data_IF_764891989505
#
_entry.id   IF_764891989505
#
_cell.length_a   1.000
_cell.length_b   1.000
_cell.length_c   1.000
_cell.angle_alpha   90.00
_cell.angle_beta   90.00
_cell.angle_gamma   90.00
#
_symmetry.space_group_name_H-M   'P 1'
#
loop_
_entity.id
_entity.type
_entity.pdbx_description
1 polymer ?
#
# COMPACT_ATOMS: atom_id res chain seq x y z
N UNK A 1 -12.10 10.06 -22.93
CA UNK A 1 -12.94 10.66 -21.59
C UNK A 1 -11.47 11.51 -20.43
N UNK A 2 -11.55 12.74 -20.48
CA UNK A 2 -10.64 13.81 -19.23
C UNK A 2 -10.54 13.66 -17.90
N UNK A 3 -9.66 12.15 -17.47
CA UNK A 3 -9.57 11.95 -16.57
C UNK A 3 -8.64 13.24 -15.82
N UNK A 4 -8.67 14.37 -16.04
CA UNK A 4 -8.03 15.69 -14.94
C UNK A 4 -8.39 14.60 -13.46
N UNK A 5 -7.72 13.96 -13.08
CA UNK A 5 -7.78 13.02 -11.93
C UNK A 5 -6.93 13.84 -10.83
N UNK A 6 -7.72 14.85 -10.06
CA UNK A 6 -6.64 15.75 -9.24
C UNK A 6 -6.19 14.24 -8.18
N UNK A 7 -5.39 13.86 -8.57
CA UNK A 7 -4.96 12.23 -7.34
C UNK A 7 -4.16 12.88 -6.39
N UNK A 8 -5.12 12.46 -5.30
CA UNK A 8 -4.02 13.25 -3.74
C UNK A 8 -3.47 12.13 -3.13
N UNK A 9 -1.80 11.65 -4.07
CA UNK A 9 -1.09 10.83 -3.56
C UNK A 9 -0.40 11.28 -2.75
N UNK A 10 -0.35 10.79 -1.81
CA UNK A 10 1.09 11.14 -0.99
C UNK A 10 2.24 9.94 -1.41
N UNK A 11 3.29 10.11 -2.26
CA UNK A 11 4.04 8.33 -2.65
C UNK A 11 5.11 8.46 -1.61
N UNK A 12 5.19 6.62 -1.33
CA UNK A 12 5.78 6.19 -0.25
C UNK A 12 6.77 6.96 0.20
N UNK A 13 8.15 7.50 -0.98
CA UNK A 13 9.29 7.90 -0.21
C UNK A 13 9.16 9.19 0.48
N UNK A 14 7.99 9.78 -0.15
CA UNK A 14 7.37 10.92 0.83
C UNK A 14 6.96 10.59 2.09
N UNK A 15 6.19 9.32 2.56
CA UNK A 15 5.38 9.04 3.64
C UNK A 15 6.23 8.32 4.41
N UNK A 16 7.22 7.49 3.80
CA UNK A 16 8.48 6.69 5.00
C UNK A 16 9.66 7.69 4.85
N UNK A 17 10.02 8.83 4.69
CA UNK A 17 11.24 9.83 4.37
C UNK A 17 12.12 9.18 5.39
N UNK A 18 11.78 9.06 7.10
CA UNK A 18 12.69 8.46 7.95
C UNK A 18 13.17 7.03 7.94
N UNK A 19 12.38 6.12 6.89
CA UNK A 19 12.93 4.80 7.06
C UNK A 19 14.10 5.20 5.20
N UNK A 20 13.32 5.53 4.20
CA UNK A 20 14.47 5.75 3.14
C UNK A 20 15.78 6.63 3.71
N UNK A 21 15.84 7.91 4.82
CA UNK A 21 17.11 8.40 4.99
C UNK A 21 17.95 7.18 6.17
N UNK A 22 17.26 6.36 6.63
CA UNK A 22 18.23 5.45 7.46
C UNK A 22 18.56 4.37 6.80
N UNK A 23 18.39 4.12 5.29
CA UNK A 23 19.07 2.97 4.16
C UNK A 23 18.67 1.83 4.18
N UNK A 24 17.59 1.16 5.01
CA UNK A 24 17.34 0.15 5.66
C UNK A 24 16.30 -0.90 4.97
N UNK A 25 15.71 -0.26 3.93
CA UNK A 25 15.22 -1.32 2.89
C UNK A 25 14.95 -1.97 2.28
N UNK A 26 14.47 -3.35 2.47
CA UNK A 26 14.69 -4.43 1.54
C UNK A 26 14.73 -3.93 -0.20
N UNK A 27 15.55 -4.53 -0.46
CA UNK A 27 15.88 -4.18 -1.92
C UNK A 27 14.87 -5.35 -2.44
N UNK A 28 14.50 -4.86 -4.18
CA UNK A 28 14.04 -5.91 -5.17
C UNK A 28 15.22 -6.56 -5.86
N UNK A 29 15.00 -7.73 -6.22
CA UNK A 29 15.50 -8.24 -6.34
C UNK A 29 15.94 -8.52 -8.48
N UNK A 30 17.16 -7.98 -9.13
CA UNK A 30 16.89 -7.72 -10.18
C UNK A 30 15.41 -8.59 -11.53
N UNK A 31 15.47 -10.05 -11.44
CA UNK A 31 14.58 -10.55 -11.59
C UNK A 31 13.12 -9.94 -11.57
N UNK A 32 12.81 -9.33 -10.00
CA UNK A 32 11.59 -9.13 -9.36
C UNK A 32 11.43 -7.68 -10.53
N UNK A 33 12.50 -6.59 -10.61
CA UNK A 33 12.07 -5.43 -11.52
C UNK A 33 11.75 -5.49 -12.44
N UNK A 34 12.83 -6.78 -13.16
CA UNK A 34 12.18 -6.90 -14.75
C UNK A 34 10.75 -7.52 -15.34
N UNK A 35 10.62 -8.22 -13.72
CA UNK A 35 9.31 -8.35 -14.32
C UNK A 35 7.92 -8.20 -13.90
N UNK A 36 8.47 -7.00 -12.73
CA UNK A 36 7.26 -5.60 -12.51
C UNK A 36 7.11 -4.90 -14.15
N UNK A 37 8.22 -4.75 -14.52
CA UNK A 37 8.60 -3.53 -15.13
C UNK A 37 7.45 -4.16 -16.81
N UNK A 38 7.80 -5.87 -17.20
CA UNK A 38 6.88 -6.42 -17.93
C UNK A 38 5.62 -6.29 -18.14
N UNK A 39 5.19 -6.26 -16.08
CA UNK A 39 3.41 -6.78 -16.07
C UNK A 39 3.30 -5.37 -16.41
N UNK A 40 4.17 -4.09 -16.01
CA UNK A 40 3.33 -2.34 -16.22
C UNK A 40 3.24 -2.46 -18.26
N UNK A 41 3.82 -3.16 -18.44
CA UNK A 41 3.86 -2.81 -19.71
C UNK A 41 2.78 -3.82 -20.70
N UNK A 42 2.14 -4.82 -19.65
CA UNK A 42 1.28 -5.60 -20.29
C UNK A 42 -0.14 -5.21 -19.91
N UNK A 43 -0.39 -4.38 -19.07
CA UNK A 43 -1.59 -3.50 -18.65
C UNK A 43 -1.75 -2.26 -19.23
N UNK A 44 -0.53 -1.60 -19.64
CA UNK A 44 -0.45 -0.01 -19.98
C UNK A 44 -1.15 0.01 -21.72
N UNK A 45 -2.32 0.51 -21.59
CA UNK A 45 -2.94 1.49 -22.45
C UNK A 45 -3.03 2.44 -23.71
N UNK A 46 -2.57 2.02 -24.42
CA UNK A 46 -2.96 3.48 -25.40
C UNK A 46 -4.29 4.57 -25.80
N UNK A 47 -3.97 5.54 -25.63
CA UNK A 47 -5.19 6.63 -25.80
C UNK A 47 -4.79 7.55 -26.39
N UNK A 48 -5.96 8.33 -26.65
CA UNK A 48 -6.13 9.60 -27.77
C UNK A 48 -7.04 10.69 -26.80
N UNK A 49 -6.32 11.78 -26.74
CA UNK A 49 -6.90 12.78 -26.09
C UNK A 49 -7.20 14.34 -26.61
N UNK A 50 -7.71 14.75 -26.35
CA UNK A 50 -7.50 16.34 -27.08
C UNK A 50 -7.35 17.14 -26.11
N UNK A 51 -6.50 18.05 -26.16
CA UNK A 51 -5.93 18.68 -24.95
C UNK A 51 -6.58 19.99 -25.10
N UNK A 52 -7.16 20.44 -23.99
CA UNK A 52 -8.01 21.37 -23.32
C UNK A 52 -7.57 22.65 -23.87
N UNK A 53 -6.21 23.23 -24.08
CA UNK A 53 -5.80 24.12 -24.86
C UNK A 53 -5.82 23.82 -26.41
N UNK A 54 -6.23 23.07 -27.52
CA UNK A 54 -6.31 22.93 -28.16
C UNK A 54 -7.29 21.68 -28.47
N UNK A 55 -8.18 21.67 -28.44
CA UNK A 55 -9.67 20.85 -28.77
C UNK A 55 -9.73 19.87 -29.89
N UNK A 56 -9.11 20.63 -31.28
CA UNK A 56 -8.62 20.51 -32.24
C UNK A 56 -7.98 19.62 -33.01
N UNK A 57 -7.00 19.41 -31.99
CA UNK A 57 -5.76 18.53 -32.62
C UNK A 57 -6.17 16.50 -31.06
N UNK A 58 -5.84 15.92 -31.68
CA UNK A 58 -5.68 14.82 -31.39
C UNK A 58 -4.46 14.20 -30.64
N UNK A 59 -3.81 13.72 -29.56
CA UNK A 59 -3.01 13.93 -29.23
C UNK A 59 -3.20 12.56 -28.70
N UNK A 60 -1.66 11.45 -28.96
CA UNK A 60 -1.55 9.40 -28.17
C UNK A 60 -0.87 9.76 -26.86
N UNK A 61 -1.54 9.61 -26.07
CA UNK A 61 -0.51 8.86 -24.86
C UNK A 61 -0.81 7.54 -24.37
N UNK A 62 -0.18 7.28 -23.63
CA UNK A 62 -0.41 5.91 -22.72
C UNK A 62 -0.44 5.86 -20.90
N UNK A 63 -0.71 5.13 -20.52
CA UNK A 63 -1.28 5.10 -18.94
C UNK A 63 0.36 5.41 -18.55
N UNK A 64 1.41 4.76 -19.01
CA UNK A 64 2.90 4.54 -18.32
C UNK A 64 3.57 5.94 -18.59
N UNK A 65 2.97 6.56 -20.01
CA UNK A 65 3.49 8.42 -20.07
C UNK A 65 3.13 9.03 -19.16
N UNK A 66 1.40 9.34 -18.49
CA UNK A 66 0.61 9.97 -18.01
C UNK A 66 1.23 9.84 -15.85
N UNK A 67 1.36 8.60 -16.07
CA UNK A 67 1.80 8.15 -14.40
C UNK A 67 3.91 8.90 -14.77
N UNK A 68 4.59 8.87 -15.74
CA UNK A 68 5.76 9.89 -15.64
C UNK A 68 5.41 11.13 -15.50
N UNK A 69 4.13 11.83 -16.31
CA UNK A 69 3.49 13.46 -15.46
C UNK A 69 3.55 13.20 -13.79
N UNK A 70 2.12 12.90 -13.47
CA UNK A 70 2.07 12.24 -12.56
C UNK A 70 3.21 12.27 -11.36
N UNK A 71 4.32 11.15 -11.62
CA UNK A 71 5.50 10.91 -10.85
C UNK A 71 6.12 12.19 -10.59
N UNK A 72 6.27 13.13 -11.70
CA UNK A 72 7.08 13.88 -11.96
C UNK A 72 6.61 15.50 -10.68
N UNK A 73 5.20 15.53 -11.40
CA UNK A 73 4.33 16.20 -10.26
C UNK A 73 4.55 16.17 -8.94
N UNK A 74 4.36 15.06 -8.52
CA UNK A 74 4.13 15.01 -7.67
C UNK A 74 5.44 14.65 -6.59
N UNK A 75 6.68 14.21 -7.30
CA UNK A 75 7.77 14.57 -6.56
C UNK A 75 8.77 15.87 -6.59
N UNK A 76 8.22 16.71 -7.37
CA UNK A 76 8.92 17.60 -8.09
C UNK A 76 9.97 17.91 -8.89
N UNK A 77 10.52 16.73 -9.70
CA UNK A 77 11.22 16.65 -10.39
C UNK A 77 11.07 17.09 -11.98
N UNK A 78 11.99 17.15 -12.80
CA UNK A 78 11.66 17.88 -14.06
C UNK A 78 11.06 17.28 -15.02
N UNK A 79 10.05 17.95 -15.70
CA UNK A 79 9.18 17.01 -16.71
C UNK A 79 10.60 16.85 -17.61
N UNK A 80 10.49 15.43 -18.31
CA UNK A 80 11.23 15.07 -19.10
C UNK A 80 10.82 15.66 -20.23
N UNK A 81 11.76 16.61 -21.21
CA UNK A 81 11.60 17.29 -22.34
C UNK A 81 11.66 16.91 -23.39
N UNK A 82 12.04 15.49 -24.10
CA UNK A 82 11.78 14.94 -24.78
C UNK A 82 11.71 13.15 -24.78
N UNK A 83 11.12 12.21 -24.35
CA UNK A 83 11.07 11.01 -24.33
C UNK A 83 11.33 10.63 -25.77
N UNK A 84 12.41 9.87 -25.94
CA UNK A 84 12.36 9.98 -27.44
C UNK A 84 11.36 8.21 -27.65
N UNK A 85 11.24 7.57 -26.27
CA UNK A 85 10.43 6.64 -26.02
C UNK A 85 9.24 6.74 -24.96
N UNK A 86 8.44 6.29 -24.91
CA UNK A 86 7.03 5.70 -23.93
C UNK A 86 7.69 5.34 -22.77
N UNK A 87 7.86 5.87 -21.70
CA UNK A 87 8.04 5.09 -20.08
C UNK A 87 9.63 5.00 -19.81
N UNK A 88 10.65 5.49 -20.74
CA UNK A 88 11.75 5.23 -20.78
C UNK A 88 12.62 5.63 -19.20
N UNK A 89 12.36 6.96 -18.70
CA UNK A 89 12.42 7.28 -17.49
C UNK A 89 11.84 6.63 -16.77
N UNK A 90 10.76 5.79 -16.26
CA UNK A 90 9.85 4.76 -15.27
C UNK A 90 10.37 3.79 -15.55
N UNK A 91 10.64 3.14 -16.93
CA UNK A 91 11.57 1.76 -16.98
C UNK A 91 12.96 2.10 -16.31
N UNK A 92 13.61 2.62 -16.94
CA UNK A 92 14.81 3.11 -15.38
C UNK A 92 15.18 3.15 -14.22
N UNK A 93 13.84 3.98 -13.33
CA UNK A 93 13.55 4.09 -12.18
C UNK A 93 12.78 2.19 -11.76
N UNK A 94 12.45 2.03 -12.42
CA UNK A 94 12.19 0.55 -11.90
C UNK A 94 13.09 -0.74 -12.19
N UNK A 95 13.70 -0.68 -13.21
CA UNK A 95 14.94 -1.81 -13.19
C UNK A 95 16.07 -1.06 -12.30
N UNK A 96 16.95 0.02 -12.30
CA UNK A 96 18.06 0.19 -11.74
C UNK A 96 17.85 1.46 -10.51
N UNK A 97 16.44 2.21 -10.51
CA UNK A 97 16.50 3.07 -9.81
C UNK A 97 16.48 2.87 -7.99
N UNK A 98 16.61 3.38 -7.13
CA UNK A 98 16.13 2.53 -5.83
C UNK A 98 15.09 1.71 -5.67
N UNK A 99 15.00 1.24 -4.43
CA UNK A 99 13.56 0.92 -4.27
C UNK A 99 12.52 1.77 -3.98
N UNK A 100 12.83 2.51 -3.07
CA UNK A 100 11.37 3.49 -3.14
C UNK A 100 11.30 4.34 -4.13
N UNK A 101 12.00 4.88 -4.81
CA UNK A 101 11.28 5.61 -5.92
C UNK A 101 10.18 4.21 -7.41
N UNK A 102 10.78 3.13 -7.09
CA UNK A 102 10.66 1.95 -8.10
C UNK A 102 8.81 1.60 -7.16
N UNK A 103 8.78 1.75 -5.71
CA UNK A 103 7.87 1.94 -5.51
C UNK A 103 6.68 3.14 -5.78
N UNK A 104 7.30 4.35 -5.06
CA UNK A 104 6.69 5.71 -5.72
C UNK A 104 5.59 5.35 -7.13
N UNK A 105 6.60 4.60 -7.98
CA UNK A 105 6.37 4.74 -9.52
C UNK A 105 4.82 3.39 -8.84
N UNK A 106 5.12 2.64 -8.80
CA UNK A 106 4.01 1.49 -8.78
C UNK A 106 2.75 2.18 -8.00
N UNK A 107 2.90 3.28 -7.09
CA UNK A 107 1.87 3.64 -6.46
C UNK A 107 0.88 4.73 -6.85
N UNK A 108 2.01 5.69 -7.92
CA UNK A 108 1.13 6.41 -8.78
C UNK A 108 0.99 5.61 -10.00
N UNK A 109 1.33 4.67 -10.42
CA UNK A 109 0.19 3.62 -11.44
C UNK A 109 -1.21 2.68 -11.42
N UNK A 110 -0.79 2.13 -10.00
CA UNK A 110 -1.97 2.18 -8.94
C UNK A 110 -3.05 2.99 -8.91
N UNK A 111 -2.66 4.24 -8.63
CA UNK A 111 -3.45 5.56 -8.54
C UNK A 111 -3.90 6.42 -9.82
N UNK A 112 -3.31 6.08 -10.77
CA UNK A 112 -3.72 6.73 -12.20
C UNK A 112 -4.60 5.89 -12.60
N UNK A 113 -4.86 4.35 -12.47
CA UNK A 113 -5.92 3.09 -13.29
C UNK A 113 -7.35 3.71 -12.57
N UNK A 114 -8.51 3.34 -13.15
CA UNK A 114 -9.44 3.09 -12.27
C UNK A 114 -9.54 1.78 -11.71
N UNK A 115 -10.86 1.57 -10.97
CA UNK A 115 -11.05 0.93 -9.65
C UNK A 115 -10.71 -0.63 -9.94
N UNK A 116 -11.31 -1.17 -11.26
CA UNK A 116 -11.29 -2.07 -11.62
C UNK A 116 -10.09 -2.42 -12.48
N UNK A 117 -9.12 -1.82 -13.55
CA UNK A 117 -7.87 -2.00 -13.24
C UNK A 117 -6.66 -1.58 -12.68
N UNK A 118 -7.13 -1.24 -11.37
CA UNK A 118 -6.19 -1.24 -10.56
C UNK A 118 -6.33 -2.32 -9.60
N UNK A 119 -7.11 -3.11 -9.29
CA UNK A 119 -7.45 -4.21 -8.40
C UNK A 119 -6.46 -5.65 -8.96
N UNK A 120 -7.11 -5.48 -10.87
CA UNK A 120 -5.91 -6.27 -11.76
C UNK A 120 -4.54 -6.60 -11.16
N UNK A 121 -4.32 -5.15 -11.36
CA UNK A 121 -2.33 -4.71 -11.26
C UNK A 121 -2.15 -4.83 -10.11
N UNK A 122 -2.70 -4.29 -9.60
CA UNK A 122 -2.47 -4.58 -8.09
C UNK A 122 -1.95 -6.14 -7.46
N UNK A 123 -2.82 -7.04 -8.23
CA UNK A 123 -2.96 -8.45 -7.90
C UNK A 123 -1.92 -9.13 -9.04
N UNK A 124 -1.58 -8.58 -10.10
CA UNK A 124 -0.51 -8.78 -11.02
C UNK A 124 0.68 -8.58 -10.15
N UNK A 125 1.25 -6.92 -9.66
CA UNK A 125 2.21 -6.78 -8.94
C UNK A 125 2.42 -7.93 -7.87
N UNK A 126 1.51 -8.25 -6.97
CA UNK A 126 1.69 -8.84 -5.79
C UNK A 126 2.21 -10.44 -6.43
N UNK A 127 1.35 -11.12 -7.20
CA UNK A 127 2.32 -11.77 -7.79
C UNK A 127 3.15 -12.03 -8.08
N UNK A 128 4.20 -11.26 -8.94
CA UNK A 128 5.46 -10.52 -9.10
C UNK A 128 6.27 -10.80 -7.73
N UNK A 129 5.64 -10.05 -6.55
CA UNK A 129 6.37 -10.15 -5.48
C UNK A 129 6.15 -11.09 -4.49
N UNK A 130 4.94 -11.99 -4.64
CA UNK A 130 5.24 -13.65 -4.04
C UNK A 130 6.51 -14.16 -4.85
N UNK A 131 6.04 -14.47 -6.06
CA UNK A 131 7.42 -15.57 -7.19
C UNK A 131 8.78 -15.26 -6.33
N UNK A 132 9.20 -13.89 -6.74
CA UNK A 132 10.57 -13.73 -6.20
C UNK A 132 10.56 -13.66 -4.58
N UNK A 133 9.84 -14.11 -3.98
CA UNK A 133 10.04 -13.86 -2.55
C UNK A 133 10.13 -12.58 -1.83
N UNK A 134 9.60 -11.09 -2.67
CA UNK A 134 10.17 -10.56 -2.01
C UNK A 134 9.25 -9.59 -1.42
N UNK A 135 9.75 -8.77 -0.10
CA UNK A 135 9.18 -8.82 1.39
C UNK A 135 8.18 -7.87 1.20
N UNK A 136 7.95 -6.96 -0.47
CA UNK A 136 6.80 -6.17 -0.26
C UNK A 136 5.46 -6.20 -0.87
N UNK A 137 4.07 -5.70 -0.57
CA UNK A 137 3.16 -6.22 -1.01
C UNK A 137 2.49 -4.55 -1.18
N UNK A 138 1.48 -4.54 -2.13
CA UNK A 138 0.48 -3.28 -2.26
C UNK A 138 -0.87 -3.92 -1.93
N UNK A 139 -1.40 -2.53 -1.52
CA UNK A 139 -2.35 -2.98 -0.92
C UNK A 139 -3.40 -1.71 -0.85
N UNK A 140 -4.21 -1.39 -1.29
CA UNK A 140 -5.01 0.15 -1.64
C UNK A 140 -4.37 0.73 -2.33
N UNK A 141 -3.60 0.32 -3.29
CA UNK A 141 -2.70 1.28 -3.92
C UNK A 141 -1.51 1.36 -3.80
N UNK A 142 -1.31 1.09 -2.04
CA UNK A 142 -0.16 1.41 -1.74
C UNK A 142 0.86 0.53 -0.88
N UNK A 143 2.25 0.87 -1.26
CA UNK A 143 3.21 -0.32 -1.32
C UNK A 143 3.47 -0.30 0.66
N UNK A 144 3.46 -1.53 1.47
CA UNK A 144 4.01 -1.89 2.27
C UNK A 144 4.87 -3.05 2.69
N UNK A 145 5.76 -3.05 3.71
CA UNK A 145 6.54 -3.87 4.40
C UNK A 145 5.95 -5.31 4.66
N UNK A 146 6.12 -6.05 4.14
CA UNK A 146 5.26 -7.60 4.65
C UNK A 146 6.58 -8.71 5.35
N UNK A 147 7.42 -7.98 6.53
CA UNK A 147 8.22 -8.94 7.41
C UNK A 147 8.19 -8.88 8.84
N UNK A 148 7.96 -9.88 9.27
CA UNK A 148 8.01 -10.19 10.20
C UNK A 148 8.94 -9.37 11.58
N UNK A 149 10.36 -8.44 10.91
CA UNK A 149 10.79 -7.80 11.96
C UNK A 149 10.54 -6.42 11.52
N UNK A 150 9.79 -5.59 10.58
CA UNK A 150 9.41 -4.65 10.42
C UNK A 150 7.88 -4.16 10.97
N UNK A 151 7.23 -5.31 10.60
CA UNK A 151 5.69 -5.38 11.82
C UNK A 151 5.64 -5.14 13.14
N UNK A 152 7.28 -5.49 13.71
CA UNK A 152 7.59 -5.86 14.96
C UNK A 152 7.73 -4.35 15.32
N UNK A 153 9.01 -3.92 14.56
CA UNK A 153 9.97 -2.63 14.55
C UNK A 153 8.85 -1.53 14.74
N UNK A 154 7.50 -1.25 13.80
CA UNK A 154 6.80 -0.01 13.66
C UNK A 154 5.49 -0.97 14.45
N UNK A 155 4.90 -1.86 14.27
CA UNK A 155 3.54 -2.16 16.07
C UNK A 155 3.87 -2.06 16.63
N UNK A 156 5.33 -2.59 17.08
CA UNK A 156 5.56 -2.94 18.21
C UNK A 156 6.41 -1.35 19.03
N UNK A 157 6.65 -0.41 18.22
CA UNK A 157 6.60 0.87 18.84
C UNK A 157 5.83 1.63 19.00
N UNK A 158 4.65 1.50 18.04
CA UNK A 158 3.62 1.92 17.71
C UNK A 158 2.20 1.66 18.58
N UNK A 159 1.95 0.78 19.10
CA UNK A 159 1.06 -0.24 19.93
C UNK A 159 1.14 -0.11 21.51
N UNK A 160 2.42 -0.09 21.83
CA UNK A 160 2.53 0.01 23.60
C UNK A 160 2.12 1.41 23.95
N UNK A 161 2.46 2.86 23.22
CA UNK A 161 1.96 3.78 23.18
C UNK A 161 0.30 3.85 23.52
N UNK A 162 -0.12 3.68 22.27
CA UNK A 162 -1.69 3.91 21.69
C UNK A 162 -2.49 2.34 23.32
N UNK A 163 -1.57 1.38 23.33
CA UNK A 163 -2.38 0.23 24.10
C UNK A 163 -2.00 0.63 25.96
N UNK A 164 -1.08 2.11 26.19
CA UNK A 164 -0.97 2.24 27.39
C UNK A 164 -1.68 3.60 27.63
N UNK A 165 -3.12 3.81 26.86
CA UNK A 165 -4.13 4.46 27.03
C UNK A 165 -5.01 3.24 28.24
N UNK A 166 -5.76 3.86 29.05
CA UNK A 166 -6.03 2.72 30.27
C UNK A 166 -7.15 2.51 30.12
N UNK A 167 -8.21 2.44 29.05
CA UNK A 167 -8.97 1.52 28.22
C UNK A 167 -8.51 0.38 27.78
N UNK A 168 -7.19 0.63 27.37
CA UNK A 168 -7.00 -1.42 26.41
C UNK A 168 -5.75 -1.99 27.11
N UNK A 169 -6.16 -1.45 28.35
CA UNK A 169 -5.20 -2.60 29.12
C UNK A 169 -5.30 -4.05 28.93
N UNK A 170 -6.26 -4.78 28.96
CA UNK A 170 -6.79 -6.26 28.61
C UNK A 170 -6.24 -6.53 27.18
N UNK A 171 -6.48 -5.59 26.07
CA UNK A 171 -5.89 -5.80 24.74
C UNK A 171 -4.37 -5.68 24.82
N UNK A 172 -3.61 -4.67 25.70
CA UNK A 172 -2.16 -5.18 25.69
C UNK A 172 -2.00 -6.56 26.27
N UNK A 173 -2.42 -7.05 27.52
CA UNK A 173 -2.09 -8.02 28.72
C UNK A 173 -1.97 -9.27 27.07
N UNK A 174 -3.12 -9.64 26.30
CA UNK A 174 -3.37 -10.60 26.00
C UNK A 174 -2.44 -10.51 24.07
N UNK A 175 -2.26 -8.80 23.59
CA UNK A 175 -1.34 -8.90 23.02
C UNK A 175 0.10 -9.38 23.47
N UNK A 176 0.46 -9.40 24.44
CA UNK A 176 2.00 -9.76 25.16
C UNK A 176 1.90 -11.29 25.06
N UNK A 177 0.81 -11.73 25.55
CA UNK A 177 0.33 -13.09 25.62
C UNK A 177 0.76 -13.63 24.29
N UNK A 178 0.11 -13.29 23.12
CA UNK A 178 0.10 -13.47 21.85
C UNK A 178 1.70 -13.55 21.42
N UNK A 179 2.83 -12.89 21.60
CA UNK A 179 3.98 -12.79 21.00
C UNK A 179 4.81 -13.72 22.63
N UNK A 180 4.82 -14.02 23.62
CA UNK A 180 4.79 -15.09 23.89
C UNK A 180 5.06 -16.03 23.42
N UNK A 181 3.34 -16.49 23.21
CA UNK A 181 3.05 -17.97 22.67
C UNK A 181 3.51 -17.98 21.13
N UNK A 182 3.75 -17.02 20.35
CA UNK A 182 4.75 -17.01 18.91
C UNK A 182 6.11 -17.21 19.02
N UNK A 183 6.50 -16.81 20.23
CA UNK A 183 7.96 -16.98 20.02
C UNK A 183 8.79 -18.01 20.67
N UNK A 184 7.89 -18.61 21.50
CA UNK A 184 8.01 -20.29 22.18
C UNK A 184 7.70 -21.40 20.92
N UNK A 185 6.72 -21.17 19.91
CA UNK A 185 6.50 -21.99 19.05
C UNK A 185 4.94 -22.15 18.79
N UNK A 186 3.96 -21.91 19.87
CA UNK A 186 2.90 -22.58 20.33
C UNK A 186 1.69 -21.95 19.08
N UNK A 187 1.91 -22.03 17.81
CA UNK A 187 1.29 -21.05 17.21
C UNK A 187 -0.47 -21.07 17.26
N UNK A 188 -0.94 -21.89 17.15
CA UNK A 188 -2.29 -22.19 18.30
C UNK A 188 -2.73 -21.00 18.94
N UNK A 189 -2.01 -21.02 19.93
CA UNK A 189 -2.31 -20.29 21.33
C UNK A 189 -2.01 -18.48 20.39
N UNK A 190 -0.82 -18.73 19.84
CA UNK A 190 -0.37 -17.36 19.27
C UNK A 190 -1.45 -16.31 18.95
N UNK A 191 -2.41 -17.43 17.92
CA UNK A 191 -3.43 -16.93 17.07
C UNK A 191 -4.34 -16.45 17.64
N UNK A 192 -5.08 -17.81 18.95
CA UNK A 192 -5.76 -16.98 19.77
C UNK A 192 -6.06 -15.81 20.15
N UNK A 193 -4.80 -15.40 20.90
CA UNK A 193 -4.43 -14.44 21.92
C UNK A 193 -4.46 -13.47 20.98
N UNK A 194 -3.72 -13.65 19.93
CA UNK A 194 -4.08 -12.30 19.03
C UNK A 194 -5.75 -11.94 18.68
N UNK A 195 -6.23 -13.24 18.30
CA UNK A 195 -7.45 -12.81 18.26
C UNK A 195 -8.48 -12.02 19.03
N UNK A 196 -7.99 -12.42 20.05
CA UNK A 196 -8.34 -12.04 22.01
C UNK A 196 -8.03 -10.59 21.88
N UNK A 197 -6.70 -10.09 21.81
CA UNK A 197 -6.31 -8.80 21.94
C UNK A 197 -6.81 -8.05 21.28
N UNK A 198 -7.61 -8.33 19.66
CA UNK A 198 -8.33 -7.44 18.94
C UNK A 198 -9.65 -7.03 19.49
N UNK A 199 -10.35 -8.40 19.64
CA UNK A 199 -11.68 -8.40 20.84
C UNK A 199 -11.40 -7.25 21.72
N UNK A 200 -10.57 -7.25 22.87
CA UNK A 200 -10.27 -6.42 23.78
C UNK A 200 -10.38 -4.96 23.62
N UNK A 201 -9.88 -4.58 22.06
CA UNK A 201 -9.51 -3.64 21.70
C UNK A 201 -10.70 -2.68 20.72
N UNK A 202 -11.23 -3.86 20.54
CA UNK A 202 -12.76 -3.54 19.91
C UNK A 202 -13.64 -2.96 20.97
N UNK A 203 -13.36 -3.53 21.68
CA UNK A 203 -14.67 -3.39 23.46
C UNK A 203 -13.99 -2.26 23.97
N UNK A 204 -13.12 -2.09 23.87
CA UNK A 204 -11.94 -0.70 24.83
C UNK A 204 -12.53 0.64 23.92
N UNK A 205 -12.77 0.77 22.69
CA UNK A 205 -13.05 1.59 21.59
C UNK A 205 -14.65 2.06 21.68
N UNK A 206 -15.40 0.84 21.63
CA UNK A 206 -16.54 1.01 22.05
C UNK A 206 -17.08 1.70 23.56
N UNK A 207 -16.37 1.73 24.34
CA UNK A 207 -16.76 1.81 26.06
C UNK A 207 -17.11 0.78 26.94
N UNK A 208 -16.09 -0.09 26.43
CA UNK A 208 -16.17 -1.63 27.12
C UNK A 208 -18.18 -2.37 26.75
N UNK A 209 -18.07 -2.75 25.30
CA UNK A 209 -18.82 -3.51 25.11
C UNK A 209 -19.17 -4.44 25.46
N UNK A 210 -20.05 -5.16 25.95
CA UNK A 210 -20.15 -6.87 26.07
C UNK A 210 -20.42 -7.86 25.22
N UNK A 211 -20.26 -7.09 24.03
CA UNK A 211 -20.38 -8.06 22.54
C UNK A 211 -18.73 -8.57 22.66
N UNK A 212 -19.42 -9.68 21.67
CA UNK A 212 -17.93 -10.57 21.19
C UNK A 212 -17.72 -10.67 19.37
N UNK A 213 -16.75 -11.07 18.62
CA UNK A 213 -16.86 -11.41 17.53
C UNK A 213 -17.77 -10.45 16.46
N UNK A 214 -18.46 -11.40 16.14
CA UNK A 214 -18.88 -10.75 14.60
C UNK A 214 -20.17 -9.58 15.26
N UNK A 215 -20.48 -9.37 16.43
CA UNK A 215 -21.36 -8.42 17.07
C UNK A 215 -20.25 -7.29 17.15
N UNK A 216 -19.17 -7.40 17.64
CA UNK A 216 -18.40 -6.33 17.68
C UNK A 216 -18.32 -5.47 16.21
N UNK A 217 -17.93 -6.84 15.63
CA UNK A 217 -17.37 -5.98 14.29
C UNK A 217 -18.41 -5.24 13.29
N UNK A 218 -19.45 -5.56 13.53
CA UNK A 218 -20.80 -4.78 12.74
C UNK A 218 -20.98 -3.41 13.99
N UNK A 219 -20.44 -3.58 15.12
CA UNK A 219 -21.28 -2.44 15.93
C UNK A 219 -19.46 -1.29 15.55
N UNK A 220 -18.37 -1.70 15.21
CA UNK A 220 -17.63 -1.21 14.92
C UNK A 220 -18.12 -0.63 13.46
N UNK A 221 -18.59 -0.90 12.46
CA UNK A 221 -18.71 -0.46 11.13
C UNK A 221 -19.81 0.35 11.12
N UNK A 222 -20.58 0.13 12.36
CA UNK A 222 -21.96 0.87 12.54
C UNK A 222 -21.75 2.32 13.22
N UNK A 223 -20.62 2.43 14.43
CA UNK A 223 -19.85 3.60 14.72
C UNK A 223 -19.39 4.21 13.74
N UNK A 224 -19.05 4.18 12.48
CA UNK A 224 -18.43 4.66 11.74
C UNK A 224 -16.79 4.93 12.16
N UNK A 225 -16.10 3.69 12.67
CA UNK A 225 -14.92 3.89 13.46
C UNK A 225 -13.96 2.97 12.08
N UNK A 226 -14.78 2.72 11.26
CA UNK A 226 -13.73 2.16 10.19
C UNK A 226 -13.45 2.82 8.96
N UNK A 227 -13.86 4.08 8.75
CA UNK A 227 -13.30 4.60 8.04
C UNK A 227 -11.91 4.67 7.73
N UNK A 228 -10.99 4.01 6.49
CA UNK A 228 -10.09 4.05 6.51
C UNK A 228 -9.83 2.30 5.61
N UNK A 229 -10.69 1.49 5.91
CA UNK A 229 -10.83 0.44 5.69
C UNK A 229 -11.09 0.31 3.97
N UNK A 230 -10.61 -0.28 3.10
CA UNK A 230 -11.00 -0.74 1.60
C UNK A 230 -12.10 -0.94 1.98
N UNK A 231 -13.39 -0.68 1.20
CA UNK A 231 -14.65 -0.66 0.69
C UNK A 231 -15.19 -2.60 0.64
N UNK A 232 -14.00 -2.97 0.09
CA UNK A 232 -14.33 -4.09 -0.35
C UNK A 232 -13.73 -5.20 0.83
N UNK A 233 -12.99 -4.37 1.47
CA UNK A 233 -12.84 -5.10 3.05
C UNK A 233 -13.40 -5.30 4.19
N UNK A 234 -14.09 -3.95 3.54
CA UNK A 234 -15.33 -3.36 4.98
C UNK A 234 -16.80 -4.37 4.70
N UNK A 235 -16.88 -4.67 3.67
CA UNK A 235 -18.20 -5.37 3.23
C UNK A 235 -17.61 -7.21 3.51
N UNK A 236 -16.82 -7.75 3.15
CA UNK A 236 -16.74 -9.04 4.34
C UNK A 236 -16.33 -9.13 5.44
N UNK A 237 -16.42 -7.99 5.83
CA UNK A 237 -16.25 -8.54 7.78
C UNK A 237 -17.64 -8.44 8.24
#
# INVERSE_FOLDING_TARGET
MQKQVHIRLKPFSLRHRRLVEKGSLPDLSAQARRRLWITLREIDEPFYYSPPDNPGWNEQSSDIQEVEHLYARLLGTPKPESARYVGEVIEEIIQTGKVESALDVLECFLAWLDAERRDEAQTAINDVFRDYTCRWRMSDGQGLIVDDDFMEDIVLADTPPILALASFSGAKDEFQRARNELTEGNIRDAIFYAGASVESAFKAALGNSPKTGIDLTQAYANANLLEGLPKSKAQSL
#
